data_IF_577119257490
#
_entry.id   IF_577119257490
#
_cell.length_a   1.000
_cell.length_b   1.000
_cell.length_c   1.000
_cell.angle_alpha   90.00
_cell.angle_beta   90.00
_cell.angle_gamma   90.00
#
_symmetry.space_group_name_H-M   'P 1'
#
loop_
_entity.id
_entity.type
_entity.pdbx_description
1 polymer ?
#
# COMPACT_ATOMS: atom_id res chain seq x y z
N UNK A 1 -5.46 -10.58 14.15
CA UNK A 1 -5.80 -11.83 13.26
C UNK A 1 -6.26 -10.91 12.24
N UNK A 2 -5.86 -11.09 10.55
CA UNK A 2 -6.18 -10.04 9.77
C UNK A 2 -7.37 -10.46 8.93
N UNK A 3 -8.41 -9.70 9.19
CA UNK A 3 -9.74 -10.29 8.24
C UNK A 3 -9.79 -11.02 6.85
N UNK A 4 -8.57 -10.70 6.18
CA UNK A 4 -7.98 -10.80 4.97
C UNK A 4 -7.40 -11.93 5.05
N UNK A 5 -7.85 -13.66 5.46
CA UNK A 5 -6.93 -14.12 5.15
C UNK A 5 -7.14 -14.95 4.02
N UNK A 6 -5.37 -15.42 2.83
CA UNK A 6 -5.48 -16.08 1.99
C UNK A 6 -5.63 -17.31 2.50
N UNK A 7 -7.00 -18.24 1.89
CA UNK A 7 -6.70 -19.67 2.64
C UNK A 7 -5.77 -19.96 2.71
N UNK A 8 -5.27 -20.98 3.29
CA UNK A 8 -4.33 -21.75 3.89
C UNK A 8 -2.77 -22.38 2.61
N UNK A 9 -3.57 -21.93 1.68
CA UNK A 9 -2.23 -21.98 0.81
C UNK A 9 -0.73 -21.84 0.82
N UNK A 10 -0.07 -23.01 0.74
CA UNK A 10 1.40 -22.32 0.84
C UNK A 10 1.92 -21.83 0.24
N UNK A 11 1.47 -21.13 -0.76
CA UNK A 11 1.80 -19.93 -1.78
C UNK A 11 0.85 -19.49 -2.77
N UNK A 12 1.08 -18.15 -3.00
CA UNK A 12 0.14 -17.26 -3.69
C UNK A 12 0.83 -16.60 -4.72
N UNK A 13 -0.17 -16.79 -5.90
CA UNK A 13 0.10 -16.04 -6.93
C UNK A 13 0.21 -14.34 -7.05
N UNK A 14 0.93 -13.75 -7.53
CA UNK A 14 0.82 -12.24 -7.32
C UNK A 14 1.49 -11.57 -8.77
N UNK A 15 1.48 -10.46 -8.94
CA UNK A 15 1.98 -9.90 -9.96
C UNK A 15 1.92 -8.68 -10.00
N UNK A 16 3.77 -7.67 -10.04
CA UNK A 16 4.00 -6.45 -9.40
C UNK A 16 4.95 -6.17 -10.82
N UNK A 17 4.66 -4.72 -11.29
CA UNK A 17 5.05 -3.81 -12.01
C UNK A 17 5.99 -3.21 -11.50
N UNK A 18 7.28 -3.14 -11.67
CA UNK A 18 8.58 -2.62 -11.48
C UNK A 18 9.51 -2.15 -12.20
N UNK A 19 10.37 -1.37 -12.21
CA UNK A 19 11.48 -0.76 -13.23
C UNK A 19 12.57 -2.00 -13.81
N UNK A 20 12.95 -2.25 -14.49
CA UNK A 20 13.79 -3.19 -15.10
C UNK A 20 15.44 -3.80 -14.49
N UNK A 21 15.80 -2.38 -14.14
CA UNK A 21 16.87 -2.42 -13.26
C UNK A 21 16.79 -3.35 -12.00
N UNK A 22 15.69 -3.41 -11.57
CA UNK A 22 15.84 -4.73 -9.98
C UNK A 22 16.05 -6.38 -10.62
N UNK A 23 15.89 -6.33 -12.21
CA UNK A 23 16.64 -7.62 -12.62
C UNK A 23 17.79 -8.22 -12.34
N UNK A 24 18.46 -7.22 -12.42
CA UNK A 24 19.87 -7.37 -12.54
C UNK A 24 19.96 -7.63 -10.57
N UNK A 25 19.82 -6.40 -9.73
CA UNK A 25 19.62 -6.52 -8.52
C UNK A 25 19.84 -8.21 -8.01
N UNK A 26 18.45 -8.59 -8.26
CA UNK A 26 17.93 -9.77 -8.30
C UNK A 26 18.89 -11.33 -8.83
N UNK A 27 19.72 -10.53 -9.76
CA UNK A 27 20.51 -11.22 -10.44
C UNK A 27 22.01 -11.87 -9.07
N UNK A 28 22.35 -10.43 -9.17
CA UNK A 28 23.64 -10.13 -8.22
C UNK A 28 23.41 -10.92 -6.53
N UNK A 29 22.04 -10.23 -5.80
CA UNK A 29 21.81 -10.46 -4.74
C UNK A 29 20.94 -11.65 -4.12
N UNK A 30 20.17 -12.09 -5.47
CA UNK A 30 19.40 -13.19 -4.87
C UNK A 30 18.16 -12.69 -4.63
N UNK A 31 17.84 -10.90 -4.32
CA UNK A 31 16.76 -10.85 -3.31
C UNK A 31 16.37 -9.26 -3.84
N UNK A 32 15.28 -8.71 -4.25
CA UNK A 32 15.06 -7.01 -4.56
C UNK A 32 14.74 -6.25 -2.92
N UNK A 33 14.97 -5.60 -2.49
CA UNK A 33 14.23 -4.54 -1.92
C UNK A 33 13.77 -2.84 -2.03
N UNK A 34 12.76 -2.26 -1.82
CA UNK A 34 12.56 -1.00 -2.16
C UNK A 34 14.00 0.38 -1.66
N UNK A 35 14.29 0.92 -2.42
CA UNK A 35 15.22 1.93 -1.40
C UNK A 35 14.35 2.90 -1.82
N UNK A 36 15.17 3.87 -0.43
CA UNK A 36 14.61 5.06 -0.44
C UNK A 36 15.03 6.01 -1.89
N UNK A 37 15.46 6.31 -2.00
CA UNK A 37 16.48 6.59 -3.37
C UNK A 37 15.70 6.52 -4.77
N UNK A 38 14.76 5.38 -5.12
CA UNK A 38 13.78 4.78 -5.97
C UNK A 38 12.66 5.79 -5.67
N UNK A 39 12.20 5.49 -4.54
CA UNK A 39 11.06 6.49 -3.94
C UNK A 39 11.46 8.01 -4.80
N UNK A 40 12.45 8.54 -4.21
CA UNK A 40 12.31 9.85 -4.67
C UNK A 40 12.65 10.18 -5.90
N UNK A 41 13.46 9.07 -6.73
CA UNK A 41 13.53 9.07 -7.79
C UNK A 41 11.87 8.99 -8.85
N UNK A 42 11.14 8.33 -8.56
CA UNK A 42 9.86 8.12 -9.22
C UNK A 42 8.79 9.34 -8.59
N UNK A 43 8.98 9.71 -7.34
CA UNK A 43 7.91 11.22 -6.69
C UNK A 43 8.55 12.06 -6.64
N UNK A 44 9.61 12.21 -6.76
CA UNK A 44 9.95 14.14 -7.76
C UNK A 44 9.93 14.83 -5.81
N UNK A 45 9.12 15.87 -6.55
CA UNK A 45 8.61 16.59 -5.51
C UNK A 45 8.32 16.63 -3.95
N UNK A 46 7.46 15.26 -4.71
CA UNK A 46 6.12 14.78 -3.43
C UNK A 46 6.53 13.47 -2.96
N UNK A 47 7.69 13.05 -3.15
CA UNK A 47 8.69 11.85 -2.32
C UNK A 47 8.82 11.89 -0.74
N UNK A 48 8.81 13.20 0.16
CA UNK A 48 8.98 13.32 1.10
C UNK A 48 7.63 12.69 2.03
N UNK A 49 6.23 13.56 1.56
CA UNK A 49 5.15 13.03 1.85
C UNK A 49 4.81 11.47 1.37
N UNK A 50 5.28 10.72 -0.06
CA UNK A 50 5.07 9.21 0.42
C UNK A 50 6.26 8.85 1.13
N UNK A 51 7.34 8.64 1.39
CA UNK A 51 7.89 8.07 2.46
C UNK A 51 7.30 8.32 4.11
N UNK A 52 6.53 9.59 4.23
CA UNK A 52 6.05 9.47 5.70
C UNK A 52 5.24 8.51 5.34
N UNK A 53 4.40 8.58 4.79
CA UNK A 53 3.27 7.48 4.74
C UNK A 53 3.58 5.64 4.53
N UNK A 54 4.68 5.79 4.12
CA UNK A 54 5.42 4.30 3.68
C UNK A 54 5.82 3.60 5.16
N UNK A 55 6.50 4.88 5.73
CA UNK A 55 7.13 4.36 7.15
C UNK A 55 5.85 4.57 7.86
N UNK A 56 5.19 5.34 7.91
CA UNK A 56 3.77 4.81 8.57
C UNK A 56 2.89 3.42 8.46
N UNK A 57 3.17 2.93 7.45
CA UNK A 57 2.40 1.87 6.69
C UNK A 57 2.94 0.62 6.97
N UNK A 58 4.20 0.88 7.08
CA UNK A 58 5.18 -0.52 7.03
C UNK A 58 5.63 -1.05 8.92
N UNK A 59 5.27 0.82 9.15
CA UNK A 59 5.23 0.43 11.19
C UNK A 59 4.26 -0.34 11.56
N UNK A 60 2.56 0.07 10.99
CA UNK A 60 2.12 -0.37 11.56
C UNK A 60 1.57 -2.20 10.65
N UNK A 61 2.40 -2.09 9.56
CA UNK A 61 2.40 -3.65 9.03
C UNK A 61 2.82 -4.56 9.92
N UNK A 62 3.99 -4.14 10.72
CA UNK A 62 4.50 -4.92 11.77
C UNK A 62 3.58 -5.51 13.08
N UNK A 63 2.46 -5.19 13.02
CA UNK A 63 1.16 -5.98 14.13
C UNK A 63 1.01 -7.36 13.53
N UNK A 64 1.18 -7.32 12.05
CA UNK A 64 0.37 -8.45 11.31
C UNK A 64 1.40 -9.73 10.35
N UNK A 65 2.47 -9.04 10.06
CA UNK A 65 3.52 -9.73 9.60
C UNK A 65 4.69 -8.93 9.65
N UNK A 66 5.77 -10.38 9.83
CA UNK A 66 7.06 -10.33 9.96
C UNK A 66 7.91 -9.10 8.65
N UNK A 67 8.11 -7.80 8.91
CA UNK A 67 8.47 -7.11 7.62
C UNK A 67 9.89 -6.77 7.82
N UNK A 68 10.26 -7.87 6.41
CA UNK A 68 11.44 -7.62 5.98
C UNK A 68 12.28 -6.29 5.62
N UNK A 69 11.66 -5.26 5.04
CA UNK A 69 12.08 -4.11 4.70
C UNK A 69 11.80 -2.83 5.29
N UNK A 70 12.01 -2.05 4.49
CA UNK A 70 11.69 -0.30 5.30
C UNK A 70 10.16 0.13 4.06
N UNK A 71 10.56 -0.29 2.98
CA UNK A 71 9.20 -0.03 2.21
C UNK A 71 8.58 -1.07 1.34
N UNK A 72 7.04 -0.74 1.20
CA UNK A 72 6.36 -1.61 0.67
C UNK A 72 6.03 -1.97 -0.67
N UNK A 73 6.58 -3.58 -1.35
CA UNK A 73 6.09 -4.29 -2.58
C UNK A 73 4.71 -4.15 -2.96
N UNK A 74 4.02 -3.55 -3.59
CA UNK A 74 2.49 -3.67 -4.35
C UNK A 74 2.38 -4.46 -5.44
N UNK A 75 1.01 -5.24 -5.08
CA UNK A 75 0.71 -6.57 -6.19
C UNK A 75 -0.08 -7.03 -6.30
N UNK A 76 -0.68 -7.26 -7.66
CA UNK A 76 -2.07 -7.21 -8.16
C UNK A 76 -2.45 -8.91 -7.38
N UNK A 77 -3.37 -8.96 -6.80
CA UNK A 77 -4.00 -10.86 -6.66
C UNK A 77 -4.70 -11.22 -8.16
N UNK A 78 -5.29 -10.72 -8.62
CA UNK A 78 -5.71 -11.36 -10.01
C UNK A 78 -4.96 -10.66 -11.22
N UNK A 79 -4.75 -11.33 -11.84
CA UNK A 79 -3.87 -11.19 -13.46
C UNK A 79 -4.78 -10.21 -14.14
N UNK A 80 -6.51 -10.52 -14.18
CA UNK A 80 -6.82 -9.23 -14.66
C UNK A 80 -6.52 -7.74 -14.35
N UNK A 81 -6.60 -7.62 -13.44
CA UNK A 81 -5.85 -6.08 -12.62
C UNK A 81 -4.11 -5.82 -12.77
N UNK A 82 -3.35 -7.14 -13.39
CA UNK A 82 -2.20 -6.71 -12.94
C UNK A 82 -1.72 -5.48 -13.93
N UNK A 83 -0.55 -4.31 -13.60
CA UNK A 83 -0.28 -3.12 -14.50
C UNK A 83 0.40 -4.09 -15.53
N UNK A 84 0.60 -3.46 -16.67
CA UNK A 84 1.33 -4.42 -17.87
C UNK A 84 2.27 -3.29 -18.00
N UNK A 85 4.04 -4.11 -18.49
CA UNK A 85 4.89 -3.10 -18.66
C UNK A 85 4.47 -2.23 -19.46
N UNK A 86 5.55 -1.20 -19.00
CA UNK A 86 5.70 0.18 -19.89
C UNK A 86 6.91 0.49 -19.52
N UNK A 87 7.56 1.16 -21.01
CA UNK A 87 8.70 1.47 -21.19
C UNK A 87 9.55 1.57 -20.33
N UNK A 88 10.75 1.04 -20.07
CA UNK A 88 11.47 0.99 -18.70
C UNK A 88 11.29 -0.02 -17.51
N UNK A 89 10.09 -0.60 -17.84
CA UNK A 89 9.70 -1.34 -16.79
C UNK A 89 9.08 -3.02 -17.37
N UNK A 90 9.19 -3.54 -16.12
CA UNK A 90 8.77 -5.21 -16.68
C UNK A 90 7.46 -5.77 -15.07
N UNK A 91 6.75 -6.34 -15.59
CA UNK A 91 5.44 -7.31 -14.98
C UNK A 91 6.14 -8.16 -14.63
N UNK A 92 6.36 -8.92 -13.40
CA UNK A 92 7.31 -9.57 -12.80
C UNK A 92 5.73 -10.34 -12.06
N UNK A 93 5.71 -11.80 -12.66
CA UNK A 93 4.41 -12.89 -12.13
C UNK A 93 5.07 -13.71 -10.79
N UNK A 94 4.71 -13.51 -9.81
CA UNK A 94 5.50 -14.43 -8.58
C UNK A 94 4.39 -15.03 -8.20
N UNK A 95 5.27 -16.32 -7.44
CA UNK A 95 4.90 -17.49 -6.52
C UNK A 95 4.85 -16.95 -5.14
N UNK A 96 4.79 -16.33 -4.10
CA UNK A 96 5.34 -15.86 -2.97
C UNK A 96 4.91 -17.08 -1.77
N UNK A 97 5.38 -17.15 -0.86
CA UNK A 97 5.22 -18.09 0.48
C UNK A 97 3.96 -17.07 0.93
N UNK A 98 2.53 -17.94 1.61
CA UNK A 98 1.47 -16.37 1.82
C UNK A 98 1.74 -16.07 3.19
N UNK A 99 3.16 -16.52 4.00
CA UNK A 99 3.42 -15.97 5.29
C UNK A 99 4.10 -14.59 4.95
N UNK A 100 4.84 -14.53 3.42
CA UNK A 100 5.52 -13.64 3.41
C UNK A 100 4.73 -12.05 2.82
N UNK A 101 2.85 -12.44 2.77
CA UNK A 101 2.19 -11.71 2.37
C UNK A 101 1.43 -10.88 3.24
N UNK A 102 1.00 -9.98 3.27
CA UNK A 102 0.31 -9.05 3.90
C UNK A 102 -1.13 -8.57 2.58
N UNK A 103 -2.25 -9.46 2.93
CA UNK A 103 -3.26 -8.21 2.13
C UNK A 103 -4.07 -7.04 2.46
N UNK A 104 -4.63 -5.95 1.88
CA UNK A 104 -4.78 -4.65 2.31
C UNK A 104 -5.90 -4.30 1.03
N UNK A 105 -6.72 -3.34 1.96
CA UNK A 105 -7.78 -2.58 1.33
C UNK A 105 -7.42 -1.38 0.26
N UNK A 106 -7.04 -1.64 -0.86
CA UNK A 106 -6.45 -0.47 -1.82
C UNK A 106 -7.44 0.50 -2.04
N UNK A 107 -8.90 0.59 -1.57
CA UNK A 107 -9.34 1.84 -1.51
C UNK A 107 -8.98 2.71 -0.17
N UNK A 108 -8.91 1.73 0.68
CA UNK A 108 -8.50 2.48 2.22
C UNK A 108 -7.37 3.06 2.25
N UNK A 109 -6.29 2.76 1.48
CA UNK A 109 -5.09 2.51 0.88
C UNK A 109 -5.35 4.25 0.23
N UNK A 110 -6.15 4.55 -0.80
CA UNK A 110 -6.72 5.66 -1.61
C UNK A 110 -7.03 6.98 -0.74
N UNK A 111 -7.73 6.62 0.31
CA UNK A 111 -8.25 7.50 1.79
C UNK A 111 -7.14 8.06 2.22
N UNK A 112 -5.89 6.92 2.43
CA UNK A 112 -4.67 7.26 3.21
C UNK A 112 -4.01 8.50 2.69
N UNK A 113 -3.24 7.74 1.54
CA UNK A 113 -2.64 8.78 0.92
C UNK A 113 -3.09 10.48 -0.09
N UNK A 114 -4.43 10.27 0.62
CA UNK A 114 -5.16 11.96 0.30
C UNK A 114 -5.18 12.53 1.69
N UNK A 115 -5.01 11.83 3.35
CA UNK A 115 -5.12 12.21 4.05
C UNK A 115 -5.96 11.94 5.17
N UNK A 116 -6.95 11.69 3.99
CA UNK A 116 -8.88 11.10 4.60
C UNK A 116 -8.97 10.48 5.41
N UNK A 117 -9.62 10.97 6.38
CA UNK A 117 -10.72 9.79 7.09
C UNK A 117 -11.09 8.57 6.33
N UNK A 118 -10.61 7.48 6.94
CA UNK A 118 -11.22 5.64 6.43
C UNK A 118 -12.81 5.46 6.87
N UNK A 119 -13.54 5.22 6.37
CA UNK A 119 -14.88 5.31 7.20
C UNK A 119 -14.82 3.88 7.21
N UNK A 120 -16.04 3.61 8.29
CA UNK A 120 -16.25 2.30 8.15
C UNK A 120 -17.60 1.52 7.39
N UNK A 121 -18.32 2.62 7.46
CA UNK A 121 -19.53 2.46 6.20
C UNK A 121 -20.36 3.89 6.63
N UNK A 122 -21.72 3.62 5.99
CA UNK A 122 -21.77 5.61 5.75
C UNK A 122 -22.26 6.16 6.26
N UNK A 123 -22.87 5.56 7.54
CA UNK A 123 -22.95 6.18 8.97
C UNK A 123 -21.63 6.72 9.55
N UNK A 124 -21.01 6.17 9.78
CA UNK A 124 -19.49 6.64 10.29
C UNK A 124 -18.78 7.92 9.25
N UNK A 125 -18.87 7.36 7.87
CA UNK A 125 -18.53 8.91 7.27
C UNK A 125 -19.18 9.97 7.26
N UNK A 126 -20.82 10.06 7.46
CA UNK A 126 -21.82 10.87 7.59
C UNK A 126 -21.26 11.93 9.24
N UNK A 127 -21.05 10.85 9.89
CA UNK A 127 -20.60 11.44 11.33
C UNK A 127 -19.20 12.09 11.61
N UNK A 128 -18.76 11.19 10.84
CA UNK A 128 -16.99 11.87 10.78
C UNK A 128 -17.31 13.21 9.98
N UNK A 129 -18.44 13.28 8.72
CA UNK A 129 -18.27 14.91 8.22
C UNK A 129 -19.07 15.64 9.11
N UNK A 130 -19.82 15.22 9.52
CA UNK A 130 -20.57 16.27 10.39
C UNK A 130 -19.63 17.04 11.18
N UNK A 131 -18.91 16.02 11.99
CA UNK A 131 -17.81 16.44 13.00
C UNK A 131 -17.06 17.40 12.39
N UNK A 132 -16.18 17.20 11.70
CA UNK A 132 -15.31 18.46 10.25
C UNK A 132 -16.38 19.94 10.43
N UNK A 133 -17.50 19.83 10.09
CA UNK A 133 -18.22 20.98 9.32
C UNK A 133 -18.70 21.97 10.97
N UNK A 134 -18.85 21.02 12.11
CA UNK A 134 -18.42 21.39 13.52
C UNK A 134 -17.67 22.38 13.86
N UNK A 135 -16.38 21.72 13.32
CA UNK A 135 -15.50 22.70 13.85
C UNK A 135 -14.63 23.45 12.20
N UNK A 136 -15.30 24.13 11.61
CA UNK A 136 -15.37 24.80 10.39
C UNK A 136 -14.17 24.22 9.40
N UNK A 137 -14.26 23.30 9.41
CA UNK A 137 -13.12 22.02 8.44
C UNK A 137 -14.12 21.94 7.59
N UNK A 138 -13.33 21.67 5.84
CA UNK A 138 -13.91 21.48 4.72
C UNK A 138 -13.31 20.08 4.70
N UNK A 139 -12.56 19.54 4.84
CA UNK A 139 -11.77 18.33 4.69
C UNK A 139 -10.74 17.60 5.20
N UNK A 140 -10.32 16.68 5.67
CA UNK A 140 -9.29 16.12 6.44
C UNK A 140 -8.37 16.49 6.33
N UNK A 141 -7.54 16.74 4.88
CA UNK A 141 -6.53 17.18 4.43
C UNK A 141 -6.06 18.21 4.98
N UNK A 142 -6.99 19.69 5.58
CA UNK A 142 -6.30 20.51 5.97
C UNK A 142 -6.17 20.37 7.20
N UNK A 143 -6.02 19.30 8.20
CA UNK A 143 -5.56 18.51 9.47
C UNK A 143 -4.03 18.48 9.08
N UNK A 144 -3.81 18.54 7.98
CA UNK A 144 -1.88 17.70 7.67
C UNK A 144 -1.53 19.04 7.04
N UNK A 145 -2.12 19.39 6.42
CA UNK A 145 -1.33 20.31 4.95
C UNK A 145 -1.12 22.17 6.01
N UNK A 146 -2.16 21.85 6.55
CA UNK A 146 -2.29 23.69 7.22
C UNK A 146 -2.37 23.86 8.76
N UNK A 147 -2.06 24.83 9.45
CA UNK A 147 -2.24 25.17 10.62
C UNK A 147 -3.00 25.01 11.06
N UNK A 148 -4.03 24.46 10.81
CA UNK A 148 -5.52 23.86 11.21
C UNK A 148 -5.61 22.76 12.12
N UNK A 149 -4.76 21.84 11.74
CA UNK A 149 -4.88 20.67 12.77
C UNK A 149 -3.89 20.62 13.59
N UNK A 150 -2.99 21.86 14.38
CA UNK A 150 -2.75 22.31 15.20
C UNK A 150 -3.67 22.76 16.64
N UNK A 151 -4.40 22.88 16.12
CA UNK A 151 -5.73 22.90 16.47
C UNK A 151 -6.38 22.17 17.15
N UNK A 152 -6.89 20.94 16.34
CA UNK A 152 -7.70 19.71 16.31
C UNK A 152 -6.83 18.27 16.25
N UNK A 153 -6.39 18.18 17.21
CA UNK A 153 -5.21 17.12 17.58
C UNK A 153 -5.63 16.22 17.74
N UNK A 154 -6.96 16.25 18.32
CA UNK A 154 -7.66 14.69 18.63
C UNK A 154 -8.53 14.73 17.45
N UNK A 155 -8.83 14.95 16.82
CA UNK A 155 -9.25 14.64 15.26
C UNK A 155 -8.47 14.66 14.13
N UNK A 156 -7.78 14.97 14.14
CA UNK A 156 -6.20 14.72 13.60
C UNK A 156 -5.73 12.90 13.70
N UNK A 157 -5.51 12.63 15.46
CA UNK A 157 -5.81 11.73 15.78
C UNK A 157 -6.81 10.40 15.21
N UNK A 158 -7.49 10.55 15.43
CA UNK A 158 -8.88 10.02 14.65
C UNK A 158 -8.71 9.55 13.47
N UNK A 159 -8.37 10.16 12.31
CA UNK A 159 -7.99 10.51 11.07
C UNK A 159 -6.93 9.06 10.60
N UNK A 160 -6.00 9.88 11.58
CA UNK A 160 -4.47 8.65 11.28
C UNK A 160 -4.68 7.56 11.81
N UNK A 161 -5.81 7.41 12.89
CA UNK A 161 -6.39 6.22 13.78
C UNK A 161 -6.92 5.39 12.41
N UNK A 162 -8.06 5.43 12.01
CA UNK A 162 -8.88 5.24 10.83
C UNK A 162 -8.16 4.09 9.70
N UNK A 163 -7.09 4.68 9.39
CA UNK A 163 -6.00 4.31 8.53
C UNK A 163 -5.44 3.03 8.47
N UNK A 164 -5.94 2.65 9.66
CA UNK A 164 -5.95 0.80 10.31
C UNK A 164 -6.55 0.05 10.22
N UNK A 165 -7.78 0.62 9.17
CA UNK A 165 -8.99 0.06 8.56
C UNK A 165 -8.52 -0.88 7.19
N UNK A 166 -6.99 0.06 6.70
CA UNK A 166 -6.33 -0.85 5.59
C UNK A 166 -6.08 -2.19 5.87
N UNK A 167 -5.87 -2.93 7.13
CA UNK A 167 -5.36 -4.00 7.27
C UNK A 167 -6.31 -4.95 7.76
N UNK A 168 -8.10 -4.00 7.98
CA UNK A 168 -8.86 -4.82 8.89
C UNK A 168 -10.11 -4.39 8.24
N UNK A 169 -10.32 -3.82 6.99
CA UNK A 169 -11.77 -3.72 6.64
C UNK A 169 -11.69 -4.41 5.04
N UNK A 170 -12.74 -5.25 4.70
CA UNK A 170 -12.51 -6.03 3.83
C UNK A 170 -13.32 -5.21 2.67
N UNK A 171 -12.88 -5.15 1.65
CA UNK A 171 -12.90 -4.48 0.43
C UNK A 171 -14.46 -4.81 0.04
N UNK A 172 -14.82 -4.14 -0.99
CA UNK A 172 -16.20 -4.68 -1.77
C UNK A 172 -16.06 -5.16 -2.66
N UNK A 173 -15.27 -4.96 -3.36
CA UNK A 173 -14.59 -5.62 -4.58
C UNK A 173 -13.26 -6.48 -4.55
N UNK A 174 -12.68 -7.77 -4.17
CA UNK A 174 -11.77 -8.60 -3.77
C UNK A 174 -10.82 -8.84 -4.86
N UNK A 175 -11.36 -8.79 -6.08
CA UNK A 175 -10.40 -8.60 -7.27
C UNK A 175 -9.82 -7.67 -7.19
N UNK A 176 -10.75 -5.92 -7.82
CA UNK A 176 -10.42 -4.63 -7.83
C UNK A 176 -9.45 -3.98 -6.62
N UNK A 177 -10.10 -4.12 -5.51
CA UNK A 177 -9.84 -3.28 -4.52
C UNK A 177 -8.98 -4.25 -3.35
N UNK A 178 -8.93 -5.54 -3.68
CA UNK A 178 -7.74 -6.42 -2.84
C UNK A 178 -6.30 -6.15 -3.53
N UNK A 179 -5.68 -5.61 -2.41
CA UNK A 179 -3.65 -5.84 -2.63
C UNK A 179 -3.08 -6.45 -2.04
N UNK A 180 -1.96 -7.39 -2.47
CA UNK A 180 -0.79 -7.95 -1.71
C UNK A 180 -0.26 -6.93 -1.46
N UNK A 181 0.86 -6.79 -0.53
CA UNK A 181 2.08 -6.42 0.16
C UNK A 181 2.76 -7.25 0.58
N UNK A 182 4.33 -7.05 0.02
CA UNK A 182 5.63 -7.76 0.59
C UNK A 182 6.28 -6.76 0.69
N UNK A 183 7.62 -7.07 1.43
CA UNK A 183 8.79 -5.81 1.43
C UNK A 183 9.75 -6.67 0.92
N UNK A 184 10.40 -7.60 0.15
CA UNK A 184 11.04 -8.14 -0.62
C UNK A 184 10.56 -9.06 -2.05
N UNK A 185 11.56 -9.23 -2.98
CA UNK A 185 11.30 -9.83 -4.25
C UNK A 185 12.47 -10.57 -4.03
N UNK A 186 12.29 -12.09 -4.14
CA UNK A 186 13.51 -13.18 -4.12
C UNK A 186 13.24 -13.47 -5.61
N UNK A 187 14.54 -13.96 -5.90
CA UNK A 187 14.65 -14.37 -6.84
C UNK A 187 14.19 -15.91 -7.34
N UNK A 188 13.61 -16.71 -6.44
CA UNK A 188 13.17 -18.00 -6.03
C UNK A 188 11.83 -17.83 -6.32
N UNK A 189 11.04 -16.57 -6.43
CA UNK A 189 9.44 -16.59 -6.43
C UNK A 189 9.32 -15.71 -7.60
N UNK A 190 10.48 -15.37 -8.50
CA UNK A 190 9.89 -15.17 -10.02
C UNK A 190 9.69 -16.63 -10.79
N UNK A 191 8.04 -16.35 -11.47
CA UNK A 191 8.05 -17.78 -11.98
C UNK A 191 8.07 -16.98 -14.01
N UNK A 192 7.73 -15.89 -13.84
CA UNK A 192 7.44 -14.88 -15.42
C UNK A 192 8.12 -13.31 -14.89
N UNK A 193 8.57 -13.24 -16.38
CA UNK A 193 9.08 -11.55 -16.64
C UNK A 193 8.60 -11.15 -17.72
N UNK A 194 7.55 -10.31 -17.87
CA UNK A 194 6.84 -9.61 -18.95
C UNK A 194 7.56 -8.26 -19.37
N UNK A 195 7.99 -8.31 -20.10
CA UNK A 195 8.47 -7.03 -20.69
C UNK A 195 8.10 -6.49 -21.76
N UNK A 196 8.32 -5.16 -21.71
CA UNK A 196 7.76 -4.05 -23.09
C UNK A 196 7.82 -4.54 -24.05
N UNK A 197 6.58 -4.23 -25.50
CA UNK A 197 7.16 -4.91 -26.43
C UNK A 197 6.69 -3.97 -27.19
N UNK A 198 6.99 -2.61 -27.02
CA UNK A 198 7.04 -1.19 -27.86
C UNK A 198 5.16 -0.81 -28.77
#
# INVERSE_FOLDING_TARGET
>A
MNAMNIEEDEYVTLWTRQVSEILDEIKEYGLYKVKEEYIRKKNDTISDYYLKLYKWFTGEAKKYIDVKGDYPIWLSVADEFRLRPVEGTVTLRLRVPSKEVLLCNYDAWGYTVNYFYVPLDEADKARHREELTKNGLVSDDELFLTSKGNFYPLLKREVVKSWERIFTLKPTDLKACLVAVTWEIKKEWIEEVEYYEG
#
